data_IF_112752441600
#
_entry.id   IF_112752441600
#
_cell.length_a   1.000
_cell.length_b   1.000
_cell.length_c   1.000
_cell.angle_alpha   90.00
_cell.angle_beta   90.00
_cell.angle_gamma   90.00
#
_symmetry.space_group_name_H-M   'P 1'
#
loop_
_entity.id
_entity.type
_entity.pdbx_description
1 polymer ?
#
# COMPACT_ATOMS: atom_id res chain seq x y z
N UNK A 1 6.67 13.12 14.86
CA UNK A 1 5.54 13.59 14.22
C UNK A 1 6.04 14.88 13.69
N UNK A 2 6.82 16.23 14.56
CA UNK A 2 6.93 17.15 13.61
C UNK A 2 7.52 17.52 12.10
N UNK A 3 8.41 16.05 11.73
CA UNK A 3 8.82 16.55 10.40
C UNK A 3 7.61 15.70 9.29
N UNK A 4 6.24 14.67 9.90
CA UNK A 4 5.32 14.52 8.89
C UNK A 4 4.02 15.62 9.09
N UNK A 5 4.17 16.53 9.97
CA UNK A 5 3.33 17.86 9.60
C UNK A 5 1.94 17.62 10.48
N UNK A 6 1.10 17.81 9.44
CA UNK A 6 -0.47 17.41 9.60
C UNK A 6 -0.77 16.32 8.96
N UNK A 7 0.00 15.51 8.38
CA UNK A 7 -0.27 14.24 7.67
C UNK A 7 -1.30 13.58 8.68
N UNK A 8 -1.94 12.55 8.38
CA UNK A 8 -2.89 11.44 8.75
C UNK A 8 -1.73 10.43 8.95
N UNK A 9 -2.17 9.48 10.04
CA UNK A 9 -1.74 8.02 10.46
C UNK A 9 -2.71 6.91 10.35
N UNK A 10 -2.68 6.11 9.21
CA UNK A 10 -3.77 5.27 8.73
C UNK A 10 -3.40 4.21 9.22
N UNK A 11 -4.58 3.54 10.47
CA UNK A 11 -4.29 2.41 11.01
C UNK A 11 -5.59 1.82 11.03
N UNK A 12 -5.23 0.07 10.28
CA UNK A 12 -5.76 -0.69 9.71
C UNK A 12 -6.62 -1.51 11.02
N UNK A 13 -6.46 -0.75 12.39
CA UNK A 13 -6.96 -1.56 13.42
C UNK A 13 -8.38 -2.25 13.92
N UNK A 14 -9.06 -2.53 12.92
CA UNK A 14 -10.06 -3.60 12.53
C UNK A 14 -9.48 -5.09 11.12
N UNK A 15 -8.45 -4.86 11.05
CA UNK A 15 -8.15 -5.74 9.51
C UNK A 15 -8.11 -6.97 10.04
N UNK A 16 -7.36 -7.12 11.22
CA UNK A 16 -6.98 -8.49 12.02
C UNK A 16 -6.70 -8.08 13.36
N UNK A 17 -7.06 -9.30 14.36
CA UNK A 17 -6.76 -9.00 15.89
C UNK A 17 -5.32 -8.83 15.99
N UNK A 18 -4.39 -8.49 15.86
CA UNK A 18 -3.12 -8.09 16.73
C UNK A 18 -3.03 -6.46 15.91
N UNK A 19 -3.91 -6.01 14.95
CA UNK A 19 -4.00 -4.60 14.53
C UNK A 19 -4.43 -3.99 15.69
N UNK A 20 -5.64 -4.21 16.71
CA UNK A 20 -6.29 -3.35 17.44
C UNK A 20 -5.17 -2.64 18.56
N UNK A 21 -4.67 -3.63 19.02
CA UNK A 21 -4.23 -2.62 20.22
C UNK A 21 -3.23 -1.75 19.72
N UNK A 22 -1.76 -2.14 18.91
CA UNK A 22 -1.05 -0.80 17.97
C UNK A 22 -2.03 -0.13 17.81
N UNK A 23 -2.98 0.07 17.19
CA UNK A 23 -3.45 0.98 16.58
C UNK A 23 -3.79 2.03 17.71
N UNK A 24 -4.70 1.49 18.56
CA UNK A 24 -5.25 2.36 20.14
C UNK A 24 -3.92 2.82 20.41
N UNK A 25 -2.91 2.00 20.69
CA UNK A 25 -1.88 2.51 21.13
C UNK A 25 -1.55 3.90 20.28
N UNK A 26 -1.22 3.89 19.37
CA UNK A 26 -0.90 4.98 18.82
C UNK A 26 -1.81 5.86 18.72
N UNK A 27 -3.01 5.61 18.67
CA UNK A 27 -3.88 7.07 18.80
C UNK A 27 -3.74 7.44 20.57
N UNK A 28 -3.50 6.86 21.40
CA UNK A 28 -3.70 7.45 22.90
C UNK A 28 -2.14 8.60 22.95
N UNK A 29 -0.97 7.70 22.58
CA UNK A 29 0.10 8.28 22.54
C UNK A 29 0.34 9.63 21.74
N UNK A 30 -0.56 9.49 20.78
CA UNK A 30 -0.90 10.67 20.32
C UNK A 30 -1.64 11.92 20.98
N UNK A 31 -2.59 11.86 21.66
CA UNK A 31 -3.67 12.45 22.05
C UNK A 31 -2.86 13.31 23.58
N UNK A 32 -2.19 11.78 24.04
CA UNK A 32 -1.28 12.41 25.38
C UNK A 32 -0.26 13.45 24.91
N UNK A 33 0.40 13.89 23.88
CA UNK A 33 1.64 14.58 23.39
C UNK A 33 1.11 15.89 22.52
N UNK A 34 -0.37 16.40 22.64
CA UNK A 34 -1.49 16.70 21.69
C UNK A 34 -1.06 16.97 20.35
N UNK A 35 -0.62 16.14 19.62
CA UNK A 35 -0.37 16.18 18.77
C UNK A 35 -1.45 16.88 17.40
N UNK A 36 -0.78 17.27 16.36
CA UNK A 36 -1.66 17.88 15.56
C UNK A 36 -2.27 16.82 14.46
N UNK A 37 -1.29 15.62 14.61
CA UNK A 37 -1.41 14.42 13.49
C UNK A 37 -2.66 13.58 14.09
N UNK A 38 -4.09 13.28 12.97
CA UNK A 38 -5.34 12.82 13.52
C UNK A 38 -4.80 11.46 12.79
N UNK A 39 -5.42 10.62 13.65
CA UNK A 39 -5.52 8.84 13.10
C UNK A 39 -6.73 8.55 12.78
N UNK A 40 -6.19 8.21 11.58
CA UNK A 40 -8.02 7.59 10.65
C UNK A 40 -7.64 6.14 10.89
N UNK A 41 -8.55 4.95 11.11
CA UNK A 41 -8.94 4.45 11.38
C UNK A 41 -9.46 3.07 10.06
N UNK A 42 -8.83 2.68 9.60
CA UNK A 42 -9.29 1.43 8.31
C UNK A 42 -10.88 1.30 8.46
N UNK A 43 -11.92 1.72 7.91
CA UNK A 43 -13.27 1.41 7.66
C UNK A 43 -13.34 -0.32 7.37
N UNK A 44 -13.60 -0.97 8.26
CA UNK A 44 -13.97 -2.57 7.84
C UNK A 44 -14.68 -2.96 7.04
N UNK A 45 -16.11 -1.82 6.20
CA UNK A 45 -16.57 -2.31 5.21
C UNK A 45 -15.85 -2.16 3.80
N UNK A 46 -15.07 -0.78 4.05
CA UNK A 46 -14.22 -0.49 2.75
C UNK A 46 -12.91 -1.61 2.82
N UNK A 47 -12.46 -2.38 3.73
CA UNK A 47 -11.65 -3.43 3.60
C UNK A 47 -12.45 -4.46 3.39
N UNK A 48 -13.10 -5.00 3.29
CA UNK A 48 -14.50 -6.38 2.96
C UNK A 48 -14.38 -5.96 1.50
N UNK A 49 -15.14 -5.02 1.51
CA UNK A 49 -15.47 -4.69 -0.16
C UNK A 49 -14.00 -4.20 -1.00
N UNK A 50 -12.70 -4.14 -0.66
CA UNK A 50 -11.63 -4.02 -1.26
C UNK A 50 -11.92 -5.69 -1.73
N UNK A 51 -11.58 -5.94 -1.01
CA UNK A 51 -11.14 -7.52 -0.57
C UNK A 51 -11.98 -8.74 -1.95
N UNK A 52 -12.98 -8.33 -1.61
CA UNK A 52 -13.96 -8.97 -2.33
C UNK A 52 -14.14 -8.44 -3.95
N UNK A 53 -13.95 -7.23 -4.43
CA UNK A 53 -13.64 -6.46 -5.53
C UNK A 53 -12.46 -7.28 -6.43
N UNK A 54 -11.08 -7.04 -5.54
CA UNK A 54 -10.16 -7.63 -6.32
C UNK A 54 -9.76 -9.53 -6.41
N UNK A 55 -10.59 -10.27 -5.08
CA UNK A 55 -11.02 -11.39 -5.71
C UNK A 55 -12.02 -12.23 -6.51
N UNK A 56 -12.80 -10.94 -6.89
CA UNK A 56 -13.17 -11.18 -8.15
C UNK A 56 -12.60 -11.32 -9.46
N UNK A 57 -11.87 -10.22 -9.40
CA UNK A 57 -10.87 -9.85 -10.40
C UNK A 57 -9.78 -11.44 -10.57
N UNK A 58 -9.56 -11.92 -9.90
CA UNK A 58 -9.07 -13.03 -9.78
C UNK A 58 -7.57 -12.99 -9.12
N UNK A 59 -7.62 -12.29 -8.12
CA UNK A 59 -6.21 -12.18 -7.04
C UNK A 59 -6.81 -13.44 -6.63
N UNK A 60 -6.19 -14.23 -5.76
CA UNK A 60 -5.95 -15.29 -5.16
C UNK A 60 -5.22 -15.79 -3.91
N UNK A 61 -5.26 -14.16 -3.02
CA UNK A 61 -4.51 -13.89 -1.95
C UNK A 61 -5.18 -14.41 -0.78
N UNK A 62 -4.74 -14.98 0.30
CA UNK A 62 -5.61 -15.48 1.68
C UNK A 62 -6.06 -13.68 2.14
N UNK A 63 -4.83 -12.56 2.18
CA UNK A 63 -5.01 -11.02 2.33
C UNK A 63 -4.43 -9.88 0.90
N UNK A 64 -5.17 -9.27 0.98
CA UNK A 64 -4.21 -8.26 -0.27
C UNK A 64 -3.43 -7.32 0.62
N UNK A 65 -2.31 -7.22 0.21
CA UNK A 65 -1.49 -6.28 0.36
C UNK A 65 -1.98 -4.87 0.81
N UNK A 66 -1.25 -4.13 1.57
CA UNK A 66 -1.45 -2.67 1.95
C UNK A 66 -1.60 -1.98 1.21
N UNK A 67 -0.17 -1.78 0.41
CA UNK A 67 -0.36 -1.32 -1.21
C UNK A 67 -1.31 -1.36 -1.90
N UNK A 68 -2.12 -2.48 -2.21
CA UNK A 68 -3.56 -2.74 -2.99
C UNK A 68 -4.06 -2.15 -2.35
N UNK A 69 -4.67 -1.72 -0.97
CA UNK A 69 -5.71 -1.42 -0.21
C UNK A 69 -5.63 0.02 -0.51
N UNK A 70 -4.51 0.97 -0.92
CA UNK A 70 -4.38 2.32 -0.83
C UNK A 70 -4.22 2.63 -2.22
N UNK A 71 -3.98 1.38 -2.78
CA UNK A 71 -4.13 2.18 -4.50
C UNK A 71 -6.05 2.49 -4.83
N UNK A 72 -6.43 1.11 -4.12
CA UNK A 72 -7.93 1.39 -4.58
C UNK A 72 -8.75 2.37 -3.63
N UNK A 73 -7.88 2.94 -2.84
CA UNK A 73 -8.34 4.51 -2.07
C UNK A 73 -8.10 5.23 -2.83
N UNK A 74 -6.81 5.63 -3.48
CA UNK A 74 -6.55 6.74 -3.91
C UNK A 74 -7.23 6.60 -5.45
N UNK A 75 -7.35 5.23 -6.08
CA UNK A 75 -8.34 5.44 -7.12
C UNK A 75 -10.09 5.92 -6.91
N UNK A 76 -10.83 5.79 -5.62
CA UNK A 76 -11.23 6.65 -5.51
C UNK A 76 -11.78 8.04 -5.35
N UNK A 77 -10.58 8.34 -4.87
CA UNK A 77 -10.07 10.13 -4.44
C UNK A 77 -9.38 11.17 -5.17
N UNK A 78 -8.48 9.99 -6.11
CA UNK A 78 -8.17 11.26 -6.75
C UNK A 78 -8.19 11.44 -8.77
N UNK A 79 -8.00 12.03 -8.70
CA UNK A 79 -8.53 12.37 -10.40
C UNK A 79 -7.53 11.32 -10.91
N UNK A 80 -5.91 11.70 -10.96
CA UNK A 80 -4.93 10.83 -11.38
C UNK A 80 -4.02 10.11 -10.07
N UNK A 81 -4.02 8.77 -10.59
CA UNK A 81 -3.20 7.96 -9.39
C UNK A 81 -1.76 7.58 -10.20
N UNK A 82 -0.60 8.05 -9.44
CA UNK A 82 0.73 7.64 -9.98
C UNK A 82 1.44 6.59 -8.93
N UNK A 83 1.50 5.27 -8.94
CA UNK A 83 1.89 4.64 -7.88
C UNK A 83 3.94 3.65 -8.41
N UNK A 84 4.45 3.92 -7.31
CA UNK A 84 5.94 3.79 -7.50
C UNK A 84 6.25 2.60 -6.42
N UNK A 85 7.48 1.85 -6.45
CA UNK A 85 7.72 1.07 -5.70
C UNK A 85 6.84 -0.70 -5.52
N UNK A 86 6.24 -0.58 -6.28
CA UNK A 86 5.20 -1.65 -6.91
C UNK A 86 6.14 -2.57 -8.01
N UNK A 87 7.05 -3.26 -7.24
CA UNK A 87 7.78 -4.49 -7.74
C UNK A 87 8.22 -5.50 -7.09
N UNK A 88 7.44 -6.51 -6.79
CA UNK A 88 7.52 -7.52 -6.25
C UNK A 88 8.54 -9.07 -6.62
N UNK A 89 9.52 -8.92 -7.18
CA UNK A 89 10.22 -9.82 -8.36
C UNK A 89 11.90 -9.29 -7.17
N UNK A 90 12.39 -10.16 -7.60
CA UNK A 90 14.09 -10.24 -7.12
C UNK A 90 15.12 -9.57 -8.10
N UNK A 91 14.50 -9.48 -9.41
CA UNK A 91 15.22 -9.45 -10.27
C UNK A 91 14.89 -7.84 -11.04
N UNK A 92 15.49 -7.17 -11.42
CA UNK A 92 14.99 -5.58 -12.04
C UNK A 92 14.91 -5.81 -13.70
N UNK A 93 14.38 -5.35 -14.54
CA UNK A 93 14.29 -5.73 -15.81
C UNK A 93 15.41 -5.39 -16.64
N UNK A 94 16.75 -4.80 -16.35
CA UNK A 94 17.81 -5.39 -16.80
C UNK A 94 18.92 -6.46 -15.57
N UNK A 95 17.95 -7.46 -15.54
CA UNK A 95 18.43 -9.00 -14.72
C UNK A 95 19.52 -8.79 -13.64
N UNK A 96 19.69 -7.29 -13.01
CA UNK A 96 20.55 -7.32 -11.90
C UNK A 96 19.40 -7.59 -10.52
N UNK A 97 19.85 -8.38 -9.43
CA UNK A 97 19.57 -8.34 -8.29
C UNK A 97 18.73 -7.26 -7.65
N UNK A 98 17.73 -7.41 -7.11
CA UNK A 98 16.98 -5.99 -5.76
C UNK A 98 16.40 -6.90 -4.74
N UNK A 99 16.52 -6.19 -3.67
CA UNK A 99 16.08 -5.51 -2.46
C UNK A 99 14.77 -6.20 -2.55
N UNK A 100 13.95 -6.72 -1.53
CA UNK A 100 12.43 -6.62 -1.41
C UNK A 100 12.00 -5.48 -1.04
N UNK A 101 12.76 -4.96 0.10
CA UNK A 101 12.62 -3.65 0.32
C UNK A 101 13.72 -2.47 -0.33
N UNK A 102 13.25 -1.17 -0.31
CA UNK A 102 14.03 -0.21 -0.85
C UNK A 102 15.19 0.45 0.34
N UNK A 103 14.53 -0.28 1.35
CA UNK A 103 15.67 0.53 2.87
C UNK A 103 16.02 -0.66 3.38
N UNK A 104 15.78 -1.99 3.22
CA UNK A 104 16.12 -3.28 3.24
C UNK A 104 15.98 -4.27 2.73
N UNK A 105 16.51 -5.95 3.09
CA UNK A 105 15.83 -6.66 2.08
C UNK A 105 15.03 -8.15 3.19
N UNK A 106 14.80 -7.31 4.57
CA UNK A 106 13.28 -8.24 5.33
C UNK A 106 12.57 -8.99 4.22
N UNK A 107 12.33 -10.47 4.50
CA UNK A 107 11.06 -11.14 3.20
C UNK A 107 9.34 -11.29 4.13
N UNK A 108 8.88 -10.83 3.06
CA UNK A 108 7.57 -11.00 4.08
C UNK A 108 7.34 -12.31 4.19
N UNK A 109 6.21 -12.69 5.22
CA UNK A 109 5.76 -13.70 5.78
C UNK A 109 4.99 -14.23 4.31
N UNK A 110 5.31 -15.92 4.20
CA UNK A 110 5.17 -16.12 2.89
C UNK A 110 3.20 -16.72 3.66
N UNK A 111 2.85 -17.11 2.15
CA UNK A 111 1.54 -17.74 2.28
C UNK A 111 -0.09 -16.62 2.71
N UNK A 112 0.40 -15.43 3.11
CA UNK A 112 -0.31 -13.95 2.90
C UNK A 112 -1.07 -13.34 1.90
N UNK A 113 0.21 -12.94 1.24
CA UNK A 113 0.13 -12.40 0.12
C UNK A 113 0.19 -13.10 -1.46
N UNK A 114 -0.37 -12.37 -2.47
CA UNK A 114 -0.21 -12.98 -3.77
C UNK A 114 0.65 -11.89 -4.61
N UNK A 115 1.60 -10.93 -3.92
CA UNK A 115 2.34 -9.57 -4.53
C UNK A 115 2.18 -9.88 -6.13
N UNK A 116 2.77 -10.70 -6.76
CA UNK A 116 2.93 -10.92 -8.23
C UNK A 116 1.38 -11.09 -9.11
N UNK A 117 0.07 -12.00 -8.22
CA UNK A 117 -1.01 -11.30 -8.95
C UNK A 117 -1.79 -9.56 -9.33
N UNK A 118 -1.33 -9.14 -7.78
CA UNK A 118 -1.85 -8.08 -7.61
C UNK A 118 -0.91 -7.10 -8.54
N UNK A 119 0.51 -6.99 -8.60
CA UNK A 119 0.96 -6.90 -9.66
C UNK A 119 0.81 -6.93 -10.89
N UNK A 120 0.33 -7.60 -11.31
CA UNK A 120 -0.26 -8.23 -12.86
C UNK A 120 -1.44 -7.25 -12.89
N UNK A 121 -2.41 -7.00 -12.11
CA UNK A 121 -3.44 -6.38 -12.44
C UNK A 121 -3.38 -4.88 -12.15
N UNK A 122 -2.55 -4.68 -11.36
CA UNK A 122 -2.06 -2.98 -11.22
C UNK A 122 -1.57 -2.86 -12.68
N UNK A 123 -0.48 -3.56 -13.50
CA UNK A 123 -0.06 -3.41 -14.57
C UNK A 123 -1.25 -3.40 -15.80
N UNK A 124 -1.99 -4.25 -15.67
CA UNK A 124 -3.43 -4.12 -16.86
C UNK A 124 -3.95 -2.98 -15.99
N UNK A 125 -4.24 -2.21 -15.40
CA UNK A 125 -5.10 -1.07 -14.99
C UNK A 125 -3.74 0.57 -15.74
N UNK A 126 -2.49 0.23 -15.46
CA UNK A 126 -1.67 0.77 -16.21
C UNK A 126 -2.11 1.08 -17.53
N UNK A 127 -1.35 -0.38 -18.13
CA UNK A 127 -1.84 -0.41 -19.55
C UNK A 127 -3.27 0.09 -20.24
N UNK A 128 -4.37 0.13 -19.44
CA UNK A 128 -5.67 0.40 -20.05
C UNK A 128 -5.54 2.12 -19.61
N UNK A 129 -4.54 3.00 -18.87
CA UNK A 129 -4.80 4.46 -18.61
C UNK A 129 -5.52 4.93 -17.19
N UNK A 130 -6.03 3.23 -16.46
CA UNK A 130 -6.27 3.84 -15.58
C UNK A 130 -5.49 4.52 -14.29
N UNK A 131 -4.13 4.03 -14.40
CA UNK A 131 -3.28 4.30 -13.50
C UNK A 131 -2.12 4.65 -13.91
N UNK A 132 -0.79 5.37 -13.57
CA UNK A 132 0.76 5.29 -14.14
C UNK A 132 1.20 4.60 -13.03
N UNK A 133 1.96 3.36 -13.40
CA UNK A 133 2.82 2.51 -12.96
C UNK A 133 4.08 3.04 -13.45
N UNK A 134 4.94 3.70 -12.36
CA UNK A 134 6.49 3.91 -12.30
C UNK A 134 7.58 2.89 -12.19
N UNK A 135 7.77 2.16 -13.03
CA UNK A 135 9.04 1.37 -13.25
C UNK A 135 10.49 1.59 -13.44
N UNK A 136 11.51 1.70 -12.69
CA UNK A 136 12.49 2.13 -12.69
C UNK A 136 13.17 3.58 -12.75
N UNK A 137 14.17 3.97 -13.08
CA UNK A 137 14.91 5.02 -12.98
C UNK A 137 13.48 6.53 -13.09
N UNK A 138 13.25 7.75 -12.57
CA UNK A 138 12.68 8.23 -13.24
C UNK A 138 13.32 9.50 -14.06
N UNK A 139 13.28 9.89 -15.35
CA UNK A 139 13.88 10.81 -16.30
C UNK A 139 14.27 11.89 -15.37
N UNK A 140 15.60 12.03 -15.36
CA UNK A 140 16.19 13.57 -15.08
C UNK A 140 15.08 14.53 -15.32
N UNK A 141 15.11 16.04 -13.82
CA UNK A 141 14.09 16.33 -14.28
C UNK A 141 15.11 17.42 -14.81
N UNK A 142 14.24 18.19 -16.21
CA UNK A 142 15.36 19.13 -17.01
C UNK A 142 14.20 20.56 -16.59
N UNK A 143 15.26 21.20 -15.77
CA UNK A 143 14.93 22.10 -15.49
C UNK A 143 14.24 24.04 -16.17
#
# INVERSE_FOLDING_TARGET
>A
MKVYGKSYIYMPAFSMKPGTEPSLRAYYALNDVDSDQMVLFANPDFLKNVDKFWKRRGIRAKRLSTGLFMVSLALGLCEEVTIYGFWPFNSSLGESTVKHHYYDNVLPFSGFHTMSEEFRRLWQLHKEGVLHMRIGSCPAQVG
#
